data_IF_594505434879
#
_entry.id   IF_594505434879
#
_cell.length_a   1.000
_cell.length_b   1.000
_cell.length_c   1.000
_cell.angle_alpha   90.00
_cell.angle_beta   90.00
_cell.angle_gamma   90.00
#
_symmetry.space_group_name_H-M   'P 1'
#
loop_
_entity.id
_entity.type
_entity.pdbx_description
1 polymer ?
#
# COMPACT_ATOMS: atom_id res chain seq x y z
N UNK A 1 -8.66 -4.98 16.82
CA UNK A 1 -8.24 -6.17 16.72
C UNK A 1 -8.49 -6.66 15.41
N UNK A 2 -7.35 -7.43 14.44
CA UNK A 2 -7.69 -8.16 13.46
C UNK A 2 -7.89 -9.56 13.87
N UNK A 3 -9.20 -9.82 14.39
CA UNK A 3 -9.54 -11.17 14.67
C UNK A 3 -10.12 -12.00 13.12
N UNK A 4 -8.85 -12.74 12.96
CA UNK A 4 -8.80 -13.78 11.90
C UNK A 4 -10.42 -14.14 11.76
N UNK A 5 -11.37 -13.92 10.41
CA UNK A 5 -12.82 -14.08 10.10
C UNK A 5 -12.75 -15.64 9.82
N UNK A 6 -11.50 -16.81 9.80
CA UNK A 6 -12.00 -17.79 9.69
C UNK A 6 -11.46 -19.19 10.47
N UNK A 7 -12.60 -19.86 11.06
CA UNK A 7 -11.90 -20.75 11.73
C UNK A 7 -11.26 -21.63 10.72
N UNK A 8 -10.16 -22.11 11.08
CA UNK A 8 -9.59 -23.48 10.23
C UNK A 8 -10.43 -24.83 10.10
N UNK A 9 -10.78 -25.16 9.05
CA UNK A 9 -11.15 -26.28 9.08
C UNK A 9 -10.30 -27.55 8.46
N UNK A 10 -8.51 -27.65 9.22
CA UNK A 10 -7.61 -28.48 8.66
C UNK A 10 -7.34 -29.41 9.69
N UNK A 11 -7.24 -30.68 9.74
CA UNK A 11 -6.89 -31.67 10.32
C UNK A 11 -5.17 -31.16 10.54
N UNK A 12 -4.82 -31.75 11.51
CA UNK A 12 -3.36 -31.06 12.52
C UNK A 12 -2.07 -31.97 12.26
N UNK A 13 -2.71 -33.06 11.39
CA UNK A 13 -1.32 -33.78 10.79
C UNK A 13 -1.11 -34.01 9.72
N UNK A 14 -0.68 -33.87 8.73
CA UNK A 14 -0.38 -34.47 7.35
C UNK A 14 0.36 -35.93 7.13
N UNK A 15 -0.33 -36.75 6.67
CA UNK A 15 0.98 -38.18 7.05
C UNK A 15 2.15 -37.79 5.77
N UNK A 16 3.22 -38.32 6.63
CA UNK A 16 5.11 -37.94 5.93
C UNK A 16 4.73 -38.68 4.46
N UNK A 17 5.01 -38.32 3.43
CA UNK A 17 5.24 -38.30 2.27
C UNK A 17 6.85 -39.20 2.14
N UNK A 18 6.45 -40.74 2.05
CA UNK A 18 7.59 -41.51 1.31
C UNK A 18 8.27 -41.22 0.12
N UNK A 19 9.65 -40.87 0.10
CA UNK A 19 9.88 -40.51 -1.07
C UNK A 19 10.98 -41.81 -1.88
N UNK A 20 9.82 -41.82 -3.10
CA UNK A 20 9.96 -42.14 -4.12
C UNK A 20 10.38 -41.75 -4.93
N UNK A 21 11.60 -41.93 -5.61
CA UNK A 21 12.40 -41.19 -6.47
C UNK A 21 11.92 -41.74 -7.81
N UNK A 22 10.32 -40.91 -8.19
CA UNK A 22 10.20 -40.84 -9.56
C UNK A 22 11.33 -39.81 -10.18
N UNK A 23 11.38 -40.22 -11.32
CA UNK A 23 11.84 -39.01 -12.04
C UNK A 23 10.56 -38.33 -12.87
N UNK A 24 10.04 -37.17 -12.63
CA UNK A 24 8.88 -36.14 -12.46
C UNK A 24 9.11 -35.88 -14.02
N UNK A 25 8.62 -36.37 -15.18
CA UNK A 25 8.28 -35.18 -16.28
C UNK A 25 8.10 -34.04 -16.09
N UNK A 26 9.05 -33.01 -16.35
CA UNK A 26 8.28 -31.70 -16.15
C UNK A 26 6.83 -31.59 -17.32
N UNK A 27 5.90 -30.57 -16.66
CA UNK A 27 4.76 -30.80 -17.75
C UNK A 27 4.86 -29.71 -18.50
N UNK A 28 5.02 -30.10 -20.16
CA UNK A 28 5.44 -29.27 -20.75
C UNK A 28 4.05 -28.27 -21.35
N UNK A 29 4.48 -27.10 -21.13
CA UNK A 29 3.55 -25.66 -21.53
C UNK A 29 3.78 -25.50 -23.02
N UNK A 30 2.15 -25.22 -23.31
CA UNK A 30 1.99 -24.44 -24.47
C UNK A 30 2.03 -23.10 -24.08
N UNK A 31 3.55 -22.56 -25.63
CA UNK A 31 4.24 -21.49 -25.33
C UNK A 31 2.39 -20.89 -26.24
N UNK A 32 1.46 -20.98 -26.39
CA UNK A 32 0.71 -20.14 -27.08
C UNK A 32 -0.81 -20.29 -26.36
N UNK A 33 -0.30 -20.89 -24.95
CA UNK A 33 -1.80 -20.85 -24.21
C UNK A 33 -1.69 -19.78 -23.48
N UNK A 34 -3.04 -18.86 -23.23
CA UNK A 34 -3.07 -17.70 -22.19
C UNK A 34 -2.37 -18.05 -20.83
N UNK A 35 -1.49 -16.99 -20.51
CA UNK A 35 -0.92 -17.30 -19.06
C UNK A 35 -1.55 -17.17 -18.13
N UNK A 36 -1.80 -17.81 -16.86
CA UNK A 36 -2.75 -18.13 -15.93
C UNK A 36 -2.39 -17.72 -14.56
N UNK A 37 -2.75 -16.18 -14.16
CA UNK A 37 -2.03 -16.05 -12.58
C UNK A 37 -2.96 -16.25 -11.47
N UNK A 38 -2.34 -16.98 -10.08
CA UNK A 38 -2.98 -17.19 -9.07
C UNK A 38 -2.76 -16.24 -7.93
N UNK A 39 -3.53 -15.71 -7.29
CA UNK A 39 -2.92 -14.64 -6.69
C UNK A 39 -3.87 -15.04 -4.86
N UNK A 40 -3.07 -14.81 -3.81
CA UNK A 40 -3.42 -15.02 -2.36
C UNK A 40 -3.30 -13.60 -1.77
N UNK A 41 -4.46 -12.99 -1.67
CA UNK A 41 -4.14 -11.55 -1.47
C UNK A 41 -4.57 -11.44 -0.16
N UNK A 42 -3.29 -10.60 0.82
CA UNK A 42 -3.54 -10.51 1.94
C UNK A 42 -4.78 -10.26 3.01
N UNK A 43 -5.22 -9.23 2.03
CA UNK A 43 -6.96 -8.53 2.67
C UNK A 43 -7.31 -7.93 1.00
N UNK A 44 -8.76 -7.78 0.90
CA UNK A 44 -9.78 -7.05 0.05
C UNK A 44 -9.57 -5.12 0.16
N UNK A 45 -8.98 -4.92 1.08
CA UNK A 45 -8.95 -3.66 1.46
C UNK A 45 -7.68 -2.70 0.69
N UNK A 46 -7.45 -2.06 0.79
CA UNK A 46 -6.34 -0.81 0.49
C UNK A 46 -4.96 -1.62 0.16
N UNK A 47 -4.37 -2.31 0.55
CA UNK A 47 -3.24 -3.19 0.65
C UNK A 47 -3.78 -3.93 -0.66
N UNK A 48 -4.07 -5.17 -0.36
CA UNK A 48 -4.97 -6.39 -1.53
C UNK A 48 -5.17 -5.51 -2.76
N UNK A 49 -5.98 -4.30 -3.15
CA UNK A 49 -6.42 -3.99 -4.20
C UNK A 49 -5.47 -3.14 -4.47
N UNK A 50 -4.20 -2.35 -3.95
CA UNK A 50 -3.33 -1.85 -5.00
C UNK A 50 -2.39 -2.60 -5.27
N UNK A 51 -2.48 -3.78 -4.45
CA UNK A 51 -0.70 -4.84 -4.96
C UNK A 51 -1.22 -5.93 -5.49
N UNK A 52 -2.38 -6.19 -5.59
CA UNK A 52 -2.92 -7.40 -6.51
C UNK A 52 -4.13 -6.83 -7.56
N UNK A 53 -5.62 -6.70 -6.73
CA UNK A 53 -6.91 -6.42 -7.10
C UNK A 53 -6.37 -5.83 -8.68
N UNK A 54 -5.99 -4.49 -8.28
CA UNK A 54 -6.26 -3.62 -9.59
C UNK A 54 -5.60 -4.08 -10.90
N UNK A 55 -3.93 -4.61 -10.50
CA UNK A 55 -3.50 -4.84 -11.57
C UNK A 55 -4.25 -6.43 -11.91
N UNK A 56 -4.41 -7.17 -11.43
CA UNK A 56 -5.17 -8.21 -11.49
C UNK A 56 -6.91 -7.77 -12.67
N UNK A 57 -7.47 -6.69 -12.19
CA UNK A 57 -8.44 -6.58 -13.03
C UNK A 57 -8.06 -5.65 -14.36
N UNK A 58 -6.72 -4.89 -14.48
CA UNK A 58 -6.57 -4.00 -15.97
C UNK A 58 -5.87 -5.92 -16.46
N UNK A 59 -5.31 -6.75 -16.36
CA UNK A 59 -4.62 -7.65 -16.98
C UNK A 59 -5.95 -8.67 -17.48
N UNK A 60 -7.15 -8.81 -16.50
CA UNK A 60 -8.08 -9.41 -17.42
C UNK A 60 -8.74 -8.47 -18.14
N UNK A 61 -8.77 -7.38 -18.09
CA UNK A 61 -9.48 -6.10 -19.01
C UNK A 61 -8.96 -5.84 -20.33
N UNK A 62 -7.63 -6.23 -20.14
CA UNK A 62 -6.93 -5.96 -21.66
C UNK A 62 -6.60 -7.54 -22.23
N UNK A 63 -6.76 -8.75 -21.61
CA UNK A 63 -6.77 -9.53 -22.11
C UNK A 63 -5.11 -10.42 -22.32
N UNK A 64 -4.46 -9.66 -21.28
CA UNK A 64 -3.08 -9.91 -21.27
C UNK A 64 -2.76 -10.90 -20.62
N UNK A 65 -4.14 -11.92 -20.07
CA UNK A 65 -3.60 -12.94 -19.33
C UNK A 65 -5.08 -13.35 -18.42
N UNK A 66 -4.72 -14.47 -17.68
CA UNK A 66 -6.08 -14.85 -16.68
C UNK A 66 -5.77 -15.02 -15.40
N UNK A 67 -6.25 -13.78 -15.14
CA UNK A 67 -5.44 -13.63 -13.52
C UNK A 67 -6.87 -13.70 -12.15
N UNK A 68 -6.28 -14.45 -11.10
CA UNK A 68 -7.16 -14.82 -10.10
C UNK A 68 -7.04 -14.71 -8.60
N UNK A 69 -7.68 -14.11 -7.95
CA UNK A 69 -7.60 -14.05 -6.94
C UNK A 69 -8.65 -15.13 -5.88
N UNK A 70 -7.69 -15.87 -4.65
CA UNK A 70 -8.15 -16.94 -4.42
C UNK A 70 -8.13 -16.49 -2.65
N UNK A 71 -8.81 -17.50 -2.01
CA UNK A 71 -8.55 -17.85 -0.42
C UNK A 71 -8.46 -19.08 -0.70
N UNK A 72 -9.04 -20.35 -0.99
CA UNK A 72 -8.95 -21.63 -0.82
C UNK A 72 -7.31 -22.08 -1.64
N UNK A 73 -7.07 -22.58 -0.39
CA UNK A 73 -5.84 -23.66 -0.71
C UNK A 73 -5.83 -25.39 -1.16
N UNK A 74 -5.91 -25.26 -2.27
CA UNK A 74 -6.27 -26.38 -3.55
C UNK A 74 -5.08 -27.44 -3.05
N UNK A 75 -5.34 -28.75 -2.59
CA UNK A 75 -3.82 -29.42 -2.45
C UNK A 75 -4.14 -30.36 -3.59
N UNK A 76 -4.73 -30.51 -4.40
CA UNK A 76 -4.89 -31.19 -6.04
C UNK A 76 -3.94 -30.69 -6.99
N UNK A 77 -2.81 -30.98 -7.02
CA UNK A 77 -1.28 -30.58 -7.78
C UNK A 77 -2.16 -30.68 -9.24
N UNK A 78 -3.20 -31.38 -9.65
CA UNK A 78 -3.42 -30.90 -11.45
C UNK A 78 -4.41 -29.28 -11.53
N UNK A 79 -4.79 -29.02 -10.66
CA UNK A 79 -5.44 -27.85 -10.47
C UNK A 79 -4.59 -26.72 -10.70
N UNK A 80 -3.02 -27.16 -11.17
CA UNK A 80 -1.98 -26.17 -11.18
C UNK A 80 -1.39 -26.57 -12.58
N UNK A 81 -2.03 -27.41 -13.41
CA UNK A 81 -1.37 -27.86 -14.74
C UNK A 81 -0.56 -26.35 -15.39
N UNK A 82 -1.70 -25.68 -15.93
CA UNK A 82 -2.33 -24.22 -16.87
C UNK A 82 -1.50 -22.94 -15.57
N UNK A 83 -1.29 -23.08 -14.74
CA UNK A 83 -0.65 -21.71 -13.88
C UNK A 83 0.52 -21.67 -13.89
N UNK A 84 0.85 -20.21 -14.53
CA UNK A 84 2.08 -19.75 -14.85
C UNK A 84 2.67 -19.29 -13.47
N UNK A 85 1.93 -18.77 -12.70
CA UNK A 85 2.31 -18.41 -11.49
C UNK A 85 1.78 -17.78 -10.22
N UNK A 86 2.32 -18.62 -9.21
CA UNK A 86 1.62 -17.49 -7.68
C UNK A 86 2.21 -17.06 -6.94
N UNK A 87 1.09 -16.22 -6.20
CA UNK A 87 1.80 -14.70 -6.29
C UNK A 87 1.05 -14.85 -4.55
N UNK A 88 1.57 -15.03 -3.40
CA UNK A 88 1.29 -15.12 -2.26
C UNK A 88 1.62 -13.43 -1.57
N UNK A 89 0.45 -12.68 -0.96
CA UNK A 89 0.90 -11.28 -0.59
C UNK A 89 0.98 -11.67 0.97
N UNK A 90 2.26 -11.38 2.02
CA UNK A 90 2.14 -11.47 3.33
C UNK A 90 1.46 -12.48 4.12
N UNK A 91 1.31 -13.36 3.61
CA UNK A 91 0.99 -14.75 4.19
C UNK A 91 1.76 -14.82 5.09
N UNK A 92 1.51 -15.31 6.89
CA UNK A 92 2.35 -15.60 7.45
C UNK A 92 2.04 -16.70 8.70
N UNK A 93 0.72 -17.43 8.70
CA UNK A 93 0.08 -18.37 9.42
C UNK A 93 0.11 -19.70 9.46
N UNK A 94 0.98 -20.44 10.24
CA UNK A 94 1.27 -22.05 9.82
C UNK A 94 0.67 -22.52 8.62
N UNK A 95 -0.66 -23.07 8.57
CA UNK A 95 -1.00 -23.78 7.56
C UNK A 95 -0.94 -22.98 6.19
N UNK A 96 -0.98 -21.64 6.15
CA UNK A 96 -0.27 -20.66 4.83
C UNK A 96 0.93 -21.22 4.25
N UNK A 97 2.00 -21.78 5.72
CA UNK A 97 3.50 -21.76 5.22
C UNK A 97 3.59 -23.50 5.04
N UNK A 98 2.70 -24.00 5.59
CA UNK A 98 2.32 -25.73 5.24
C UNK A 98 2.28 -25.76 3.72
N UNK A 99 1.24 -25.04 2.96
CA UNK A 99 0.26 -24.73 1.96
C UNK A 99 1.74 -24.16 1.17
N UNK A 100 2.75 -23.20 1.46
CA UNK A 100 3.81 -22.96 0.68
C UNK A 100 4.62 -24.33 0.70
N UNK A 101 4.96 -24.93 1.29
CA UNK A 101 5.60 -26.03 1.19
C UNK A 101 4.94 -26.73 0.34
N UNK A 102 3.87 -27.08 0.43
CA UNK A 102 3.22 -27.78 -0.70
C UNK A 102 3.94 -27.66 -2.07
N UNK A 103 2.82 -26.28 -2.41
CA UNK A 103 3.46 -25.60 -3.31
C UNK A 103 5.10 -25.54 -4.06
N UNK A 104 5.72 -25.59 -3.33
CA UNK A 104 7.33 -25.88 -3.87
C UNK A 104 8.12 -27.00 -3.97
N UNK A 105 7.05 -28.55 -3.46
CA UNK A 105 7.09 -29.76 -3.36
C UNK A 105 6.24 -30.28 -4.79
N UNK A 106 5.45 -29.39 -5.68
CA UNK A 106 4.82 -29.82 -6.64
C UNK A 106 5.64 -28.54 -8.17
N UNK A 107 6.06 -27.56 -7.49
CA UNK A 107 6.48 -26.61 -8.31
C UNK A 107 7.56 -26.83 -9.71
N UNK A 108 8.62 -28.30 -9.68
CA UNK A 108 9.29 -28.44 -10.53
C UNK A 108 8.59 -29.09 -11.51
N UNK A 109 7.44 -30.16 -11.13
CA UNK A 109 6.18 -31.18 -11.91
C UNK A 109 5.07 -30.08 -12.44
N UNK A 110 5.28 -28.84 -11.84
CA UNK A 110 3.91 -28.23 -12.63
C UNK A 110 4.47 -27.04 -13.54
N UNK A 111 5.49 -26.83 -12.96
CA UNK A 111 6.46 -25.59 -14.26
C UNK A 111 5.61 -24.06 -13.57
N UNK A 112 5.26 -23.40 -12.43
CA UNK A 112 5.00 -22.13 -12.30
C UNK A 112 5.98 -21.21 -11.16
N UNK A 113 6.29 -20.50 -11.48
CA UNK A 113 6.79 -19.59 -10.50
C UNK A 113 6.31 -18.92 -9.14
N UNK A 114 6.81 -18.91 -7.81
CA UNK A 114 6.59 -18.31 -6.37
C UNK A 114 6.59 -17.40 -6.56
N UNK A 115 5.65 -16.64 -6.15
CA UNK A 115 6.08 -14.82 -6.04
C UNK A 115 6.00 -14.87 -4.59
N UNK A 116 6.33 -13.90 -3.55
CA UNK A 116 6.15 -13.44 -2.03
C UNK A 116 6.10 -12.07 -2.34
N UNK A 117 4.87 -11.16 -2.21
CA UNK A 117 4.60 -10.07 -2.19
C UNK A 117 4.72 -9.56 -0.84
N UNK A 118 5.32 -8.58 -0.82
CA UNK A 118 5.84 -7.48 0.43
C UNK A 118 4.86 -6.31 0.31
N UNK A 119 4.12 -5.33 0.92
CA UNK A 119 3.71 -4.18 0.99
C UNK A 119 3.75 -2.97 2.04
N UNK A 120 4.46 -3.80 3.14
CA UNK A 120 4.48 -3.70 4.68
C UNK A 120 5.61 -4.47 5.52
N UNK A 121 6.44 -3.70 5.93
CA UNK A 121 7.43 -4.23 6.77
C UNK A 121 6.54 -5.21 7.91
N UNK A 122 7.15 -6.64 7.75
CA UNK A 122 6.93 -7.57 8.95
C UNK A 122 8.07 -8.21 10.02
N UNK A 123 9.57 -7.34 10.17
CA UNK A 123 10.16 -7.37 11.10
C UNK A 123 9.79 -6.73 12.33
N UNK A 124 9.42 -6.97 13.44
CA UNK A 124 9.03 -6.45 14.53
C UNK A 124 9.73 -4.99 14.98
N UNK A 125 11.50 -5.53 15.06
CA UNK A 125 12.45 -4.40 15.48
C UNK A 125 12.08 -2.94 14.53
N UNK A 126 12.21 -3.34 13.51
CA UNK A 126 12.05 -2.11 12.25
C UNK A 126 10.28 -0.96 12.79
N UNK A 127 9.47 -1.97 13.30
CA UNK A 127 8.12 -1.27 13.73
C UNK A 127 7.93 -0.66 14.51
N UNK A 128 7.56 0.55 14.86
CA UNK A 128 7.25 1.24 15.54
C UNK A 128 6.76 0.88 16.65
N UNK A 129 6.82 1.83 18.08
CA UNK A 129 5.83 1.05 19.39
C UNK A 129 4.81 1.75 19.15
N UNK A 130 4.56 2.85 18.75
CA UNK A 130 3.68 3.67 18.73
C UNK A 130 2.23 2.73 17.63
N UNK A 131 2.60 1.81 16.91
CA UNK A 131 1.96 1.47 15.70
C UNK A 131 1.23 -0.03 15.90
N UNK A 132 0.30 0.48 15.90
CA UNK A 132 -0.50 -1.27 16.60
C UNK A 132 -0.31 -2.68 16.24
N UNK A 133 -0.20 -2.56 14.60
CA UNK A 133 0.22 -3.48 14.03
C UNK A 133 1.79 -4.15 14.55
N UNK A 134 2.15 -3.47 15.36
CA UNK A 134 3.60 -4.15 15.61
C UNK A 134 3.06 -5.73 16.17
N UNK A 135 1.96 -5.55 17.18
CA UNK A 135 1.41 -6.78 18.14
C UNK A 135 1.79 -7.73 17.29
N UNK A 136 1.07 -7.73 15.48
CA UNK A 136 0.56 -8.54 15.20
C UNK A 136 2.27 -9.49 14.64
N UNK A 137 3.11 -9.05 14.94
CA UNK A 137 4.47 -9.86 14.45
C UNK A 137 5.47 -9.71 15.98
N UNK A 138 4.48 -9.93 17.18
CA UNK A 138 5.04 -10.28 18.58
C UNK A 138 5.23 -11.57 18.92
N UNK A 139 4.83 -12.42 17.69
CA UNK A 139 5.01 -13.89 18.14
C UNK A 139 6.31 -14.33 16.60
N UNK A 140 7.13 -15.31 17.55
CA UNK A 140 8.38 -15.61 16.55
C UNK A 140 7.98 -16.31 15.56
N UNK A 141 6.98 -17.05 15.84
CA UNK A 141 6.20 -17.88 14.99
C UNK A 141 6.42 -17.61 13.13
N UNK A 142 5.41 -16.09 13.85
CA UNK A 142 4.78 -15.54 12.46
C UNK A 142 6.13 -14.77 11.49
N UNK A 143 6.66 -14.20 12.28
CA UNK A 143 7.94 -13.56 11.83
C UNK A 143 8.96 -14.60 10.98
N UNK A 144 9.36 -15.57 11.64
CA UNK A 144 10.02 -16.83 11.12
C UNK A 144 9.09 -17.25 9.88
N UNK A 145 8.02 -18.00 9.74
CA UNK A 145 7.36 -18.25 8.77
C UNK A 145 7.43 -17.43 7.72
N UNK A 146 7.12 -15.95 8.04
CA UNK A 146 7.63 -14.63 6.85
C UNK A 146 8.85 -14.88 6.34
N UNK A 147 9.75 -15.20 7.05
CA UNK A 147 11.27 -15.03 6.54
C UNK A 147 11.45 -16.71 5.95
N UNK A 148 10.62 -17.70 6.23
CA UNK A 148 11.11 -19.14 5.44
C UNK A 148 10.41 -19.20 4.17
N UNK A 149 9.10 -18.73 4.21
CA UNK A 149 8.43 -18.70 2.91
C UNK A 149 8.71 -17.69 1.71
N UNK A 150 9.27 -16.14 2.50
CA UNK A 150 9.94 -15.09 1.60
C UNK A 150 11.78 -16.57 1.14
N UNK A 151 12.39 -16.98 1.74
CA UNK A 151 13.73 -17.77 1.12
C UNK A 151 12.87 -19.48 0.43
N UNK A 152 11.56 -19.42 0.70
CA UNK A 152 11.27 -20.45 -0.40
C UNK A 152 10.96 -20.33 -2.01
N UNK A 153 10.57 -18.50 -1.73
CA UNK A 153 9.81 -18.77 -3.20
C UNK A 153 11.07 -18.04 -4.34
N UNK A 154 11.13 -18.05 -5.20
CA UNK A 154 11.70 -17.69 -6.32
C UNK A 154 12.07 -16.24 -6.71
N UNK A 155 10.85 -15.41 -6.30
CA UNK A 155 11.09 -14.14 -6.04
C UNK A 155 10.02 -13.48 -5.23
N UNK A 156 10.91 -12.52 -4.47
CA UNK A 156 9.84 -11.58 -3.63
C UNK A 156 9.44 -10.41 -4.12
N UNK A 157 8.60 -9.33 -4.71
CA UNK A 157 7.62 -8.23 -4.73
C UNK A 157 7.85 -7.73 -3.49
N UNK A 158 8.45 -6.18 -3.85
CA UNK A 158 8.25 -4.90 -3.05
C UNK A 158 8.06 -3.60 -3.27
N UNK A 159 7.63 -2.68 -2.80
CA UNK A 159 6.73 -1.40 -3.17
C UNK A 159 7.84 0.04 -3.16
N UNK A 160 9.09 -0.87 -3.31
CA UNK A 160 10.48 0.48 -2.90
C UNK A 160 11.87 0.28 -2.61
N UNK A 161 12.69 0.77 -3.19
CA UNK A 161 13.74 0.70 -3.25
C UNK A 161 14.51 0.47 -1.68
N UNK A 162 14.21 1.01 -0.66
CA UNK A 162 14.12 0.76 0.90
C UNK A 162 13.76 -0.13 1.50
N UNK A 163 12.78 -0.55 0.55
CA UNK A 163 12.06 -2.22 1.28
C UNK A 163 13.08 -3.04 0.97
N UNK A 164 13.41 -3.21 -0.42
CA UNK A 164 14.23 -4.15 -0.96
C UNK A 164 15.47 -4.47 -0.65
N UNK A 165 16.08 -3.16 -0.10
CA UNK A 165 17.64 -3.19 0.81
C UNK A 165 17.20 -3.81 2.37
N UNK A 166 15.93 -3.42 2.94
CA UNK A 166 15.74 -4.04 4.16
C UNK A 166 15.39 -5.37 4.12
N UNK A 167 14.68 -5.86 3.33
CA UNK A 167 14.33 -7.54 3.47
C UNK A 167 15.70 -7.99 2.80
N UNK A 168 16.00 -7.75 1.86
CA UNK A 168 17.63 -8.23 1.12
C UNK A 168 18.56 -7.79 2.91
N UNK A 169 18.65 -7.37 3.21
CA UNK A 169 19.65 -7.74 4.77
C UNK A 169 18.87 -8.30 5.79
N UNK A 170 17.62 -8.24 5.78
CA UNK A 170 16.83 -9.34 7.33
C UNK A 170 16.99 -10.63 6.30
N UNK A 171 16.71 -11.04 5.19
CA UNK A 171 16.52 -12.27 5.21
C UNK A 171 17.29 -12.95 4.06
N UNK A 172 18.55 -11.87 3.54
CA UNK A 172 19.54 -13.13 2.01
C UNK A 172 19.01 -13.20 1.18
N UNK A 173 17.56 -12.76 1.29
CA UNK A 173 17.15 -12.66 -0.60
C UNK A 173 17.54 -12.29 -1.40
N UNK A 174 18.08 -12.41 -2.13
CA UNK A 174 18.88 -11.29 -3.05
C UNK A 174 17.26 -11.10 -4.28
N UNK A 175 17.00 -11.67 -5.18
CA UNK A 175 15.40 -11.98 -5.94
C UNK A 175 14.68 -11.62 -5.70
N UNK A 176 14.90 -9.77 -5.37
CA UNK A 176 14.15 -8.58 -4.82
C UNK A 176 13.57 -7.67 -6.02
N UNK A 177 12.08 -7.47 -6.58
CA UNK A 177 12.03 -6.49 -7.16
C UNK A 177 10.67 -5.50 -7.05
N UNK A 178 11.21 -4.50 -7.31
CA UNK A 178 10.49 -3.12 -7.02
C UNK A 178 9.43 -2.79 -8.23
N UNK A 179 7.99 -3.01 -7.63
CA UNK A 179 7.19 -2.64 -8.43
C UNK A 179 6.50 -1.62 -7.13
N UNK A 180 7.08 -0.36 -7.65
CA UNK A 180 6.05 1.18 -7.58
C UNK A 180 4.37 0.70 -7.01
N UNK A 181 3.67 1.64 -6.29
CA UNK A 181 2.13 1.60 -6.14
C UNK A 181 2.24 2.92 -7.49
N UNK A 182 0.58 2.06 -8.39
CA UNK A 182 0.50 2.73 -9.66
C UNK A 182 -1.46 2.94 -9.36
N UNK A 183 -1.68 4.13 -9.52
CA UNK A 183 -3.64 4.87 -9.44
C UNK A 183 -3.42 4.16 -10.73
N UNK A 184 -4.93 3.23 -10.19
CA UNK A 184 -6.12 3.45 -11.55
C UNK A 184 -6.31 4.85 -11.82
N UNK A 185 -6.34 4.79 -13.38
CA UNK A 185 -7.10 6.06 -14.09
C UNK A 185 -8.72 5.86 -13.68
N UNK A 186 -9.64 5.16 -13.90
CA UNK A 186 -10.64 4.77 -13.52
C UNK A 186 -11.06 4.43 -12.43
N UNK A 187 -10.07 4.64 -11.77
CA UNK A 187 -10.74 4.32 -10.10
C UNK A 187 -10.71 5.89 -9.46
N UNK A 188 -9.82 6.46 -9.45
CA UNK A 188 -9.41 7.75 -9.18
C UNK A 188 -8.82 9.17 -9.99
N UNK A 189 -8.14 8.58 -11.19
CA UNK A 189 -7.77 9.62 -11.83
C UNK A 189 -8.34 10.47 -12.58
N UNK A 190 -9.99 9.75 -12.90
CA UNK A 190 -11.02 10.36 -13.88
C UNK A 190 -10.91 11.48 -12.83
N UNK A 191 -11.35 11.68 -11.91
CA UNK A 191 -11.92 12.36 -10.61
C UNK A 191 -11.06 13.98 -10.79
N UNK A 192 -10.69 14.28 -11.51
CA UNK A 192 -9.85 15.52 -11.78
C UNK A 192 -10.27 16.29 -12.31
N UNK A 193 -10.24 17.42 -11.48
CA UNK A 193 -11.53 18.59 -12.30
C UNK A 193 -10.75 20.00 -11.95
N UNK A 194 -9.95 20.81 -12.75
CA UNK A 194 -9.06 21.70 -12.29
C UNK A 194 -10.58 22.86 -11.98
N UNK A 195 -11.44 23.14 -12.57
CA UNK A 195 -12.31 24.03 -12.74
C UNK A 195 -12.54 23.89 -11.34
N UNK A 196 -12.98 22.15 -10.58
CA UNK A 196 -13.99 22.48 -9.86
C UNK A 196 -12.71 22.23 -8.20
N UNK A 197 -11.54 22.30 -8.77
CA UNK A 197 -10.36 22.82 -7.58
C UNK A 197 -10.29 24.11 -7.72
N UNK A 198 -10.29 25.01 -8.64
CA UNK A 198 -10.46 26.36 -8.47
C UNK A 198 -11.78 26.84 -7.91
N UNK A 199 -12.66 26.50 -7.80
CA UNK A 199 -14.12 27.16 -7.28
C UNK A 199 -13.70 26.89 -6.14
N UNK A 200 -13.24 25.34 -5.48
CA UNK A 200 -13.33 24.94 -4.05
C UNK A 200 -12.36 26.00 -3.12
N UNK A 201 -11.53 26.22 -3.87
CA UNK A 201 -10.00 27.25 -3.59
C UNK A 201 -10.97 28.89 -3.12
N UNK A 202 -11.38 29.05 -4.08
CA UNK A 202 -12.31 30.45 -4.26
C UNK A 202 -13.22 30.71 -2.79
N UNK A 203 -14.37 29.22 -2.91
CA UNK A 203 -15.39 28.96 -1.72
C UNK A 203 -14.84 28.90 -0.58
N UNK A 204 -13.84 28.42 -0.48
CA UNK A 204 -13.28 27.83 0.95
C UNK A 204 -11.92 29.32 1.47
N UNK A 205 -11.87 30.14 0.50
CA UNK A 205 -10.83 31.64 0.57
C UNK A 205 -10.81 31.72 2.25
N UNK A 206 -11.53 31.68 3.30
CA UNK A 206 -12.19 32.55 4.37
C UNK A 206 -11.63 31.31 5.43
N UNK A 207 -11.61 29.69 4.91
CA UNK A 207 -11.68 29.19 6.20
C UNK A 207 -11.21 27.56 5.01
N UNK A 208 -9.69 27.71 4.54
CA UNK A 208 -9.35 26.22 3.76
C UNK A 208 -9.47 25.62 4.47
N UNK A 209 -9.44 23.87 3.76
CA UNK A 209 -9.93 22.68 4.27
C UNK A 209 -8.67 21.53 4.05
N UNK A 210 -8.57 21.20 4.78
CA UNK A 210 -7.02 20.50 5.17
C UNK A 210 -7.70 19.14 5.41
N UNK A 211 -6.79 18.26 4.94
CA UNK A 211 -7.19 16.56 4.87
C UNK A 211 -6.11 16.09 5.50
N UNK A 212 -6.79 15.03 6.54
CA UNK A 212 -5.77 13.76 6.56
C UNK A 212 -6.46 13.09 6.24
N UNK A 213 -6.08 11.77 5.28
CA UNK A 213 -6.78 10.11 5.30
C UNK A 213 -6.14 8.75 5.77
N UNK A 214 -6.17 8.40 6.79
CA UNK A 214 -5.19 7.41 7.58
C UNK A 214 -5.66 6.61 8.50
N UNK A 215 -5.35 5.78 8.86
CA UNK A 215 -5.07 4.73 10.01
C UNK A 215 -4.80 5.22 11.17
N UNK A 216 -5.22 4.40 12.24
CA UNK A 216 -4.34 4.50 13.29
C UNK A 216 -3.22 3.80 14.00
N UNK A 217 -2.32 3.30 12.90
CA UNK A 217 -0.93 2.83 12.88
C UNK A 217 -0.19 4.17 12.57
N UNK A 218 -0.50 5.22 12.91
CA UNK A 218 0.01 6.10 12.15
C UNK A 218 0.55 6.91 13.97
N UNK A 219 -0.08 7.58 14.76
CA UNK A 219 -0.08 8.12 16.08
C UNK A 219 -0.31 6.55 17.07
N UNK A 220 -0.01 7.19 18.30
CA UNK A 220 0.09 6.08 19.65
C UNK A 220 -1.37 6.58 20.03
N UNK A 221 -2.29 5.44 19.98
CA UNK A 221 -3.40 5.39 20.84
C UNK A 221 -3.68 4.63 21.96
N UNK A 222 -2.69 4.85 22.87
CA UNK A 222 -2.50 4.65 24.60
C UNK A 222 -1.34 3.43 24.70
N UNK A 223 -0.43 3.50 24.20
CA UNK A 223 0.35 2.54 24.28
C UNK A 223 1.09 3.58 25.29
N UNK A 224 1.30 4.15 25.74
CA UNK A 224 1.77 5.37 26.33
C UNK A 224 3.56 5.40 26.05
N UNK A 225 3.68 4.83 24.93
CA UNK A 225 5.06 5.11 23.90
C UNK A 225 5.55 6.81 24.29
N UNK A 226 6.94 6.95 24.76
CA UNK A 226 7.87 7.79 24.39
C UNK A 226 8.06 8.38 23.24
N UNK A 227 7.97 7.31 22.02
CA UNK A 227 8.35 7.67 21.03
C UNK A 227 7.79 8.40 20.51
N UNK A 228 8.01 9.49 19.71
CA UNK A 228 7.45 10.21 18.68
C UNK A 228 7.12 9.42 17.42
N UNK A 229 5.73 10.07 17.38
CA UNK A 229 4.90 9.26 16.06
C UNK A 229 4.42 10.49 15.30
N UNK A 230 3.94 9.62 13.87
CA UNK A 230 4.04 10.57 12.79
C UNK A 230 3.22 12.30 12.99
N UNK A 231 2.27 11.81 14.02
CA UNK A 231 1.65 13.89 14.24
C UNK A 231 2.53 14.35 15.16
N UNK A 232 4.19 14.08 15.48
CA UNK A 232 4.63 14.72 16.42
C UNK A 232 4.85 16.02 15.74
N UNK A 233 5.30 16.94 14.74
CA UNK A 233 5.29 17.82 14.41
C UNK A 233 4.14 18.81 13.34
N UNK A 234 2.53 17.42 13.59
CA UNK A 234 1.18 18.02 12.88
C UNK A 234 0.80 18.93 14.20
N UNK A 235 0.94 17.85 15.39
CA UNK A 235 -0.38 18.40 16.66
C UNK A 235 -0.65 20.21 17.01
N UNK A 236 1.04 20.15 17.44
CA UNK A 236 0.66 21.80 17.61
C UNK A 236 0.11 22.81 16.56
N UNK A 237 0.51 22.77 14.92
CA UNK A 237 0.11 23.22 14.61
C UNK A 237 -1.71 23.33 13.66
N UNK A 238 -2.20 22.24 14.11
CA UNK A 238 -3.23 21.99 14.21
C UNK A 238 -3.96 22.54 14.74
N UNK A 239 -3.57 22.60 16.17
CA UNK A 239 -4.43 23.56 17.70
C UNK A 239 -4.32 24.46 17.89
N UNK A 240 -3.56 25.22 17.04
CA UNK A 240 -2.81 26.49 16.80
C UNK A 240 -3.24 27.28 15.89
N UNK A 241 -3.85 26.49 14.61
CA UNK A 241 -4.80 27.20 13.50
C UNK A 241 -5.73 26.84 13.42
N UNK A 242 -6.41 25.70 14.43
CA UNK A 242 -8.27 25.25 14.34
C UNK A 242 -9.49 26.23 13.90
N UNK A 243 -9.04 27.59 14.16
CA UNK A 243 -9.85 28.41 14.02
C UNK A 243 -9.87 28.74 12.73
N UNK A 244 -8.12 28.91 12.15
CA UNK A 244 -8.22 29.47 10.66
C UNK A 244 -8.30 28.79 9.66
N UNK A 245 -8.02 27.15 9.83
CA UNK A 245 -8.30 25.88 8.53
C UNK A 245 -9.61 25.25 9.16
N UNK A 246 -9.88 24.41 8.06
CA UNK A 246 -11.02 23.52 8.67
C UNK A 246 -10.18 22.35 8.46
N UNK A 247 -9.97 21.61 9.09
CA UNK A 247 -9.04 20.29 9.32
C UNK A 247 -10.40 19.06 9.21
N UNK A 248 -10.01 17.83 8.83
CA UNK A 248 -11.14 16.81 7.88
C UNK A 248 -9.85 15.27 8.43
N UNK A 249 -10.69 14.76 9.36
CA UNK A 249 -9.93 13.31 9.49
C UNK A 249 -10.73 12.81 9.05
N UNK A 250 -10.25 11.46 7.94
CA UNK A 250 -11.04 10.10 7.50
C UNK A 250 -10.16 9.25 7.94
N UNK A 251 -11.25 8.29 8.55
CA UNK A 251 -10.34 7.63 9.59
C UNK A 251 -10.44 7.61 11.06
N UNK A 252 -8.87 7.45 11.38
CA UNK A 252 -8.49 7.64 12.71
C UNK A 252 -8.08 9.12 13.24
N UNK A 253 -8.40 9.35 14.23
CA UNK A 253 -8.08 11.14 14.56
C UNK A 253 -7.19 10.54 15.88
N UNK A 254 -5.89 11.68 15.67
CA UNK A 254 -4.63 11.27 17.24
C UNK A 254 -5.69 11.65 18.36
N UNK A 255 -5.35 10.99 19.40
CA UNK A 255 -5.82 11.58 20.70
C UNK A 255 -6.33 13.01 21.89
N UNK A 256 -4.81 13.63 20.57
CA UNK A 256 -5.25 15.17 21.04
C UNK A 256 -6.27 16.09 20.56
N UNK A 257 -6.47 15.54 19.38
CA UNK A 257 -7.56 16.16 18.44
C UNK A 257 -8.61 15.66 19.06
N UNK A 258 -9.08 14.62 19.54
CA UNK A 258 -10.51 13.99 19.84
C UNK A 258 -11.52 15.14 20.33
N UNK A 259 -11.05 15.63 21.27
CA UNK A 259 -11.65 17.12 22.27
C UNK A 259 -12.32 17.82 20.95
N UNK A 260 -11.19 18.27 20.08
CA UNK A 260 -12.02 18.52 19.44
C UNK A 260 -12.82 18.34 17.95
N UNK A 261 -12.46 17.12 17.81
CA UNK A 261 -13.73 16.60 17.04
C UNK A 261 -15.28 16.29 17.53
N UNK A 262 -15.43 16.09 19.20
CA UNK A 262 -16.50 16.48 19.58
C UNK A 262 -16.70 17.55 19.97
N UNK A 263 -16.29 18.82 19.42
CA UNK A 263 -17.03 20.34 19.97
C UNK A 263 -16.89 20.68 18.40
N UNK A 264 -17.04 20.06 17.27
CA UNK A 264 -16.97 19.81 16.00
C UNK A 264 -16.03 21.06 15.17
N UNK A 265 -14.80 21.45 16.04
CA UNK A 265 -14.17 21.79 15.40
C UNK A 265 -13.08 21.77 13.79
N UNK A 266 -13.01 20.27 14.30
CA UNK A 266 -12.69 18.87 12.97
C UNK A 266 -13.21 18.54 12.54
N UNK A 267 -13.67 17.96 11.61
CA UNK A 267 -14.69 17.26 11.09
C UNK A 267 -13.87 16.18 10.98
N UNK A 268 -15.05 14.79 11.35
CA UNK A 268 -14.14 13.45 11.16
C UNK A 268 -15.04 12.70 10.71
N UNK A 269 -14.20 11.84 9.52
CA UNK A 269 -15.59 10.75 8.90
C UNK A 269 -14.86 9.48 8.92
N UNK A 270 -15.84 8.45 8.56
CA UNK A 270 -15.58 7.02 8.97
C UNK A 270 -14.90 6.61 7.32
N UNK A 271 -14.06 5.65 7.53
CA UNK A 271 -13.31 4.95 6.30
C UNK A 271 -14.72 4.85 5.48
N UNK A 272 -14.24 4.78 4.27
CA UNK A 272 -15.47 4.85 3.08
C UNK A 272 -14.88 3.28 2.56
N UNK A 273 -15.92 2.46 1.76
CA UNK A 273 -15.27 1.15 1.05
C UNK A 273 -14.67 1.86 -0.20
N UNK A 274 -13.62 0.71 -1.13
CA UNK A 274 -13.10 1.25 -1.61
C UNK A 274 -13.46 2.16 -2.93
N UNK A 275 -14.26 1.74 -3.44
CA UNK A 275 -15.12 2.21 -4.57
C UNK A 275 -15.50 3.81 -4.38
N UNK A 276 -16.30 3.62 -3.11
CA UNK A 276 -16.21 4.96 -2.72
C UNK A 276 -15.42 6.09 -2.60
N UNK A 277 -14.27 5.71 -1.91
CA UNK A 277 -13.21 6.36 -1.17
C UNK A 277 -12.45 7.35 -2.35
N UNK A 278 -12.68 7.51 -3.54
CA UNK A 278 -12.09 8.67 -4.08
C UNK A 278 -13.11 9.56 -4.30
N UNK A 279 -14.65 9.51 -5.05
CA UNK A 279 -15.65 9.92 -4.55
C UNK A 279 -15.62 11.26 -3.68
N UNK A 280 -15.47 10.41 -2.56
CA UNK A 280 -15.41 10.83 -1.54
C UNK A 280 -14.39 12.09 -1.29
N UNK A 281 -13.32 11.69 -1.49
CA UNK A 281 -12.27 12.32 -0.80
C UNK A 281 -12.47 13.14 -1.88
N UNK A 282 -12.81 13.37 -3.05
CA UNK A 282 -12.80 14.52 -4.46
C UNK A 282 -14.39 15.43 -3.60
N UNK A 283 -15.17 14.98 -3.04
CA UNK A 283 -16.10 15.23 -2.20
C UNK A 283 -15.72 16.72 -1.40
N UNK A 284 -14.67 16.64 -0.86
CA UNK A 284 -14.64 17.03 0.75
C UNK A 284 -13.79 18.26 0.20
N UNK A 285 -13.93 19.00 -1.05
CA UNK A 285 -13.57 20.71 -1.78
C UNK A 285 -12.39 21.01 -1.02
N UNK A 286 -11.62 19.69 -0.47
CA UNK A 286 -9.73 20.06 0.17
C UNK A 286 -9.21 20.92 -0.93
N UNK A 287 -8.75 22.00 0.28
CA UNK A 287 -7.05 22.40 -0.42
C UNK A 287 -6.00 21.62 -0.77
N UNK A 288 -5.55 21.46 0.65
CA UNK A 288 -4.65 20.24 0.92
C UNK A 288 -4.77 19.02 1.89
N UNK A 289 -3.80 18.34 1.47
CA UNK A 289 -3.74 16.88 2.00
C UNK A 289 -2.34 17.09 2.76
N UNK A 290 -2.43 16.33 4.39
CA UNK A 290 -1.46 16.28 4.78
C UNK A 290 -1.00 14.79 4.63
N UNK A 291 0.42 14.33 4.58
CA UNK A 291 0.87 12.97 5.00
C UNK A 291 2.52 13.03 5.63
N UNK A 292 2.01 13.49 6.95
CA UNK A 292 3.16 13.41 7.85
C UNK A 292 3.84 12.12 8.42
N UNK A 293 4.71 11.90 8.34
CA UNK A 293 6.13 10.81 8.61
C UNK A 293 6.73 10.83 10.07
N UNK A 294 7.15 9.78 10.92
CA UNK A 294 8.03 9.68 11.78
C UNK A 294 9.15 8.59 10.79
N UNK A 295 10.87 9.65 10.56
CA UNK A 295 11.52 8.92 9.98
C UNK A 295 12.13 7.65 10.88
N UNK A 296 11.49 6.89 10.67
CA UNK A 296 12.17 5.21 11.04
C UNK A 296 12.17 4.25 9.63
N UNK A 297 12.60 3.11 10.04
CA UNK A 297 13.01 1.85 8.74
C UNK A 297 11.29 1.93 8.13
N UNK A 298 9.97 1.52 9.16
CA UNK A 298 8.84 1.12 8.84
C UNK A 298 8.13 2.38 7.74
N UNK A 299 8.65 3.86 8.25
CA UNK A 299 7.99 4.67 7.22
C UNK A 299 8.63 4.97 6.06
N UNK A 300 10.14 4.47 5.92
CA UNK A 300 11.19 4.75 5.05
C UNK A 300 10.68 3.60 4.08
N UNK A 301 10.30 2.04 4.58
CA UNK A 301 9.33 1.00 3.64
C UNK A 301 8.30 1.35 3.18
N UNK A 302 7.38 2.66 3.61
CA UNK A 302 6.26 3.05 2.91
C UNK A 302 6.42 3.78 1.81
N UNK A 303 5.04 3.06 0.62
CA UNK A 303 5.11 4.06 -0.67
C UNK A 303 4.67 5.18 -0.39
N UNK A 304 4.66 6.17 -1.40
CA UNK A 304 4.51 7.35 -1.11
C UNK A 304 2.62 7.40 -1.78
N UNK A 305 1.68 6.36 -1.49
CA UNK A 305 0.12 6.72 -2.00
C UNK A 305 -0.87 7.68 -1.53
N UNK A 306 -0.05 7.58 -0.40
CA UNK A 306 -0.82 9.61 -0.37
C UNK A 306 -0.54 10.62 -0.93
N UNK A 307 0.63 11.07 -1.53
CA UNK A 307 1.42 12.06 -2.47
C UNK A 307 0.27 11.42 -3.65
N UNK A 308 0.41 10.44 -4.20
CA UNK A 308 -0.44 9.87 -5.68
C UNK A 308 -1.84 10.19 -5.28
N UNK A 309 -2.33 9.68 -4.48
CA UNK A 309 -4.22 10.02 -4.22
C UNK A 309 -4.26 11.82 -4.60
N UNK A 310 -3.52 12.46 -3.64
CA UNK A 310 -3.68 13.49 -3.74
C UNK A 310 -3.46 14.25 -5.25
N UNK A 311 -2.28 14.40 -5.63
CA UNK A 311 -1.86 14.20 -7.43
C UNK A 311 -2.96 13.65 -8.43
N UNK A 312 -3.83 12.81 -8.12
CA UNK A 312 -4.93 12.52 -9.09
C UNK A 312 -5.98 13.11 -9.10
N UNK A 313 -6.18 13.99 -8.03
CA UNK A 313 -7.37 14.80 -7.66
C UNK A 313 -6.58 16.33 -8.02
N UNK A 314 -5.46 16.61 -8.18
CA UNK A 314 -4.93 18.02 -8.24
C UNK A 314 -5.07 18.81 -6.94
N UNK A 315 -4.77 18.00 -5.94
CA UNK A 315 -4.72 18.63 -4.94
C UNK A 315 -3.47 18.16 -4.47
N UNK A 316 -2.64 19.47 -3.67
CA UNK A 316 -1.49 19.69 -3.22
C UNK A 316 -1.44 18.72 -1.97
N UNK A 317 -0.23 18.04 -1.46
CA UNK A 317 -0.33 17.40 -0.61
C UNK A 317 1.29 17.44 -0.09
N UNK A 318 1.08 18.57 1.37
CA UNK A 318 2.30 18.33 1.96
C UNK A 318 3.08 16.95 2.92
N UNK A 319 3.84 16.59 2.67
CA UNK A 319 4.41 15.32 3.04
C UNK A 319 5.59 15.69 4.09
N UNK A 320 6.02 14.57 4.73
CA UNK A 320 7.09 15.18 5.71
C UNK A 320 8.40 14.59 4.89
N UNK A 321 9.35 15.82 4.62
CA UNK A 321 10.57 15.46 3.93
C UNK A 321 11.27 14.23 4.41
N UNK A 322 11.14 13.24 3.56
CA UNK A 322 11.99 12.13 4.26
C UNK A 322 11.77 11.10 2.61
N UNK A 323 12.74 10.01 2.50
CA UNK A 323 13.22 9.22 0.89
C UNK A 323 11.24 8.56 0.56
N UNK A 324 10.60 8.54 1.93
CA UNK A 324 9.35 7.62 0.81
C UNK A 324 8.56 8.58 -0.09
N UNK A 325 8.76 9.73 0.08
CA UNK A 325 8.20 11.08 -0.31
C UNK A 325 9.28 11.94 -1.47
N UNK A 326 10.38 11.42 -1.67
CA UNK A 326 11.66 11.84 -2.74
C UNK A 326 11.35 12.23 -3.90
N UNK A 327 10.36 11.46 -4.79
CA UNK A 327 9.86 12.15 -6.20
C UNK A 327 8.54 13.22 -5.77
N UNK A 328 8.04 13.80 -4.80
CA UNK A 328 7.39 14.57 -4.24
C UNK A 328 8.09 15.88 -4.80
N UNK A 329 6.88 16.69 -5.01
CA UNK A 329 7.93 18.60 -5.43
C UNK A 329 8.29 19.00 -4.28
N UNK A 330 9.42 19.79 -4.50
CA UNK A 330 10.25 20.60 -2.97
C UNK A 330 9.64 21.23 -2.48
N UNK A 331 8.50 21.80 -3.06
CA UNK A 331 7.75 23.02 -2.38
C UNK A 331 6.61 22.35 -1.61
N UNK A 332 6.40 21.00 -1.53
CA UNK A 332 5.24 20.43 -0.69
C UNK A 332 6.06 19.20 0.14
N UNK A 333 7.54 19.79 0.32
CA UNK A 333 8.02 18.71 1.37
C UNK A 333 8.63 19.94 2.64
N UNK A 334 8.01 19.17 3.97
CA UNK A 334 8.33 19.66 5.05
C UNK A 334 8.87 19.30 6.05
N UNK A 335 9.95 19.42 6.75
CA UNK A 335 10.79 19.52 7.95
C UNK A 335 10.50 18.80 9.54
N UNK A 336 9.82 20.26 9.80
CA UNK A 336 8.95 20.37 10.90
C UNK A 336 7.35 21.17 11.21
N UNK A 337 7.39 21.66 12.26
CA UNK A 337 6.18 22.29 12.67
C UNK A 337 6.48 23.89 11.86
N UNK A 338 7.08 24.10 11.77
CA UNK A 338 8.00 25.33 12.05
C UNK A 338 7.41 25.36 9.89
N UNK A 339 7.78 24.62 9.79
CA UNK A 339 8.59 24.88 8.13
C UNK A 339 6.81 24.15 7.35
N UNK A 340 6.54 23.35 7.89
CA UNK A 340 5.07 23.31 8.10
C UNK A 340 4.10 24.48 7.89
N UNK A 341 3.95 25.22 8.72
CA UNK A 341 2.72 26.13 9.17
C UNK A 341 3.69 27.43 8.14
N UNK A 342 4.87 27.58 7.94
CA UNK A 342 4.94 28.27 6.73
C UNK A 342 4.71 28.27 5.46
N UNK A 343 4.62 26.62 5.42
CA UNK A 343 4.12 26.34 3.33
C UNK A 343 2.55 26.01 3.39
N UNK A 344 2.46 26.00 4.57
CA UNK A 344 0.70 25.87 4.58
C UNK A 344 0.18 27.32 4.36
N UNK A 345 0.57 28.31 5.49
CA UNK A 345 0.21 29.84 4.96
C UNK A 345 0.55 30.27 3.56
N UNK A 346 1.99 30.07 2.54
CA UNK A 346 2.03 30.14 1.42
C UNK A 346 1.14 29.95 0.58
N UNK A 347 0.81 28.47 0.70
CA UNK A 347 0.05 27.41 -0.31
C UNK A 347 -1.45 27.96 -0.09
N UNK A 348 -2.12 28.40 0.97
CA UNK A 348 -3.39 28.62 1.07
C UNK A 348 -3.94 30.47 1.29
N UNK A 349 -3.19 30.98 1.27
CA UNK A 349 -2.82 32.19 0.64
C UNK A 349 -3.84 33.03 0.10
N UNK A 350 -4.58 33.61 -0.12
CA UNK A 350 -5.39 33.82 -1.13
C UNK A 350 -4.45 35.05 -1.69
N UNK A 351 -3.52 35.82 -1.49
CA UNK A 351 -3.06 36.40 -2.21
C UNK A 351 -1.86 35.63 -3.45
N UNK A 352 -1.63 34.67 -2.90
CA UNK A 352 -0.45 33.68 -3.65
C UNK A 352 -1.51 32.47 -4.36
N UNK A 353 -2.90 32.80 -4.75
CA UNK A 353 -3.63 31.72 -5.48
C UNK A 353 -3.23 31.49 -6.72
N UNK A 354 -2.44 32.22 -7.70
CA UNK A 354 -1.88 31.87 -9.22
C UNK A 354 -1.17 31.16 -8.49
N UNK A 355 -0.30 31.05 -7.67
CA UNK A 355 0.63 30.32 -7.57
C UNK A 355 0.25 28.31 -7.49
N UNK A 356 -0.56 28.63 -6.31
CA UNK A 356 -2.07 27.21 -6.05
C UNK A 356 -2.71 26.41 -7.14
N UNK A 357 -2.73 27.61 -8.31
CA UNK A 357 -3.18 27.19 -9.28
C UNK A 357 -2.52 26.83 -10.58
N UNK A 358 -1.09 27.12 -10.00
CA UNK A 358 -0.07 26.46 -11.60
C UNK A 358 0.53 25.20 -10.69
N UNK A 359 0.15 24.62 -9.61
CA UNK A 359 0.09 23.52 -9.01
C UNK A 359 -0.81 22.49 -9.41
N UNK A 360 -1.88 22.70 -9.87
CA UNK A 360 -2.65 21.94 -9.97
C UNK A 360 -2.74 21.60 -11.23
N UNK A 361 -2.41 21.76 -12.43
CA UNK A 361 -1.80 21.08 -13.45
C UNK A 361 -0.61 20.04 -13.09
N UNK A 362 0.72 20.46 -12.59
CA UNK A 362 1.72 20.21 -12.41
C UNK A 362 1.37 18.70 -11.07
N UNK A 363 0.63 18.88 -10.12
CA UNK A 363 0.34 17.80 -10.29
C UNK A 363 -0.38 16.45 -10.87
N UNK A 364 -1.47 17.04 -11.61
CA UNK A 364 -1.98 16.01 -12.94
C UNK A 364 -1.02 15.86 -13.38
N UNK A 365 0.11 16.45 -13.91
CA UNK A 365 1.42 15.90 -14.68
C UNK A 365 2.45 14.47 -14.10
N UNK A 366 2.61 14.91 -12.96
CA UNK A 366 3.18 13.49 -11.83
C UNK A 366 1.93 12.44 -12.00
N UNK A 367 0.97 12.84 -11.85
CA UNK A 367 0.02 11.40 -11.42
C UNK A 367 -0.44 10.36 -12.66
N UNK A 368 -0.21 11.26 -14.02
CA UNK A 368 -0.34 11.03 -15.00
C UNK A 368 0.97 9.94 -15.78
N UNK A 369 1.61 9.63 -15.20
CA UNK A 369 2.90 9.10 -14.96
C UNK A 369 3.14 8.01 -14.49
N UNK A 370 1.93 7.97 -13.12
CA UNK A 370 1.66 6.91 -12.06
C UNK A 370 0.45 6.01 -12.41
N UNK A 371 -0.21 6.29 -13.35
CA UNK A 371 -1.75 5.87 -14.02
C UNK A 371 -1.11 4.49 -14.32
N UNK A 372 -1.72 3.13 -13.76
CA UNK A 372 -1.74 1.87 -13.70
C UNK A 372 -1.78 0.75 -15.22
N UNK A 373 -2.52 1.69 -15.86
CA UNK A 373 -3.02 1.46 -17.35
C UNK A 373 -1.54 1.92 -18.57
N UNK A 374 -0.90 3.17 -18.44
CA UNK A 374 0.35 2.98 -18.93
C UNK A 374 0.98 1.69 -19.12
N UNK A 375 1.21 1.59 -20.16
CA UNK A 375 2.20 0.08 -20.85
C UNK A 375 3.40 -0.23 -19.86
N UNK A 376 4.06 1.03 -19.61
CA UNK A 376 5.53 0.17 -18.71
C UNK A 376 4.96 0.34 -17.12
N UNK A 377 3.79 0.62 -16.73
CA UNK A 377 3.81 0.51 -15.37
C UNK A 377 2.93 -0.69 -15.21
N UNK A 378 1.96 -1.06 -15.86
CA UNK A 378 1.70 -2.52 -15.50
C UNK A 378 2.47 -3.64 -16.69
N UNK A 379 3.46 -3.17 -17.10
CA UNK A 379 4.37 -4.29 -17.40
C UNK A 379 5.31 -4.55 -16.53
N UNK A 380 5.74 -3.51 -15.57
CA UNK A 380 6.14 -3.68 -14.47
C UNK A 380 5.58 -4.94 -13.54
N UNK A 381 4.41 -4.85 -13.65
CA UNK A 381 3.61 -6.38 -13.02
C UNK A 381 4.02 -7.77 -14.14
N UNK A 382 3.88 -7.51 -14.97
CA UNK A 382 3.30 -8.88 -16.15
C UNK A 382 4.99 -9.19 -16.29
N UNK A 383 6.06 -8.29 -16.15
CA UNK A 383 7.37 -8.71 -16.50
C UNK A 383 7.72 -9.87 -15.40
N UNK A 384 7.39 -9.47 -13.99
CA UNK A 384 7.51 -10.42 -12.84
C UNK A 384 6.52 -11.69 -12.80
N UNK A 385 5.31 -11.57 -13.32
CA UNK A 385 4.16 -12.63 -13.55
C UNK A 385 4.95 -13.56 -14.56
N UNK A 386 5.27 -12.83 -16.06
CA UNK A 386 5.55 -13.83 -16.81
C UNK A 386 6.97 -14.30 -17.02
N UNK A 387 7.96 -14.14 -16.05
CA UNK A 387 9.42 -14.91 -15.89
C UNK A 387 9.25 -15.97 -15.92
N UNK A 388 10.09 -16.99 -16.44
CA UNK A 388 9.55 -18.34 -16.40
C UNK A 388 9.88 -18.88 -14.74
N UNK A 389 9.51 -20.12 -14.49
CA UNK A 389 10.08 -20.81 -13.32
C UNK A 389 11.28 -21.51 -13.80
N UNK A 390 12.07 -21.34 -13.34
CA UNK A 390 14.13 -21.87 -13.70
C UNK A 390 14.71 -20.74 -14.79
N UNK A 391 14.34 -19.76 -14.90
CA UNK A 391 15.33 -18.72 -15.70
C UNK A 391 15.92 -17.76 -14.58
#
# INVERSE_FOLDING_TARGET
MFVNPFPSPFPTAFPGAKSNSITTQKVAKDPNQQKRYVNFMADRGGCGMWRIGWPEYLINMTGRGDSMSTTKMVLEKEWYRDVTTIKLQRQASGPQKDFMRYLKSIQSEMGFKLIYEVDDVVFREDIPDYNNNKKAFDSDEIRQNCIDMINMVDEVTVTCDFMKTLYQERTGKKEITVIPNFAPYWWIGHQYDYKKNVNAFEKNKKKPRIVYAGSAAHFDIGNNTKQQDDFTHVIKFIIDNIDKYQFIFMGAVPPPLVQYAFSKKIEVYPWKNLLEYPNFLNSLDAQLFLAPLQDNNFNRSKSDIKYIEAACLGIPCLCQDMVTYQNALPNLKFTDGDDLAQKVDELLNWKNRSKYFQLIPQLREIASHRFLELDDNIGCHLEVLDTPYGD
#
